data_IF_804574412687
#
_entry.id   IF_804574412687
#
_cell.length_a   1.000
_cell.length_b   1.000
_cell.length_c   1.000
_cell.angle_alpha   90.00
_cell.angle_beta   90.00
_cell.angle_gamma   90.00
#
_symmetry.space_group_name_H-M   'P 1'
#
loop_
_entity.id
_entity.type
_entity.pdbx_description
1 polymer ?
#
# COMPACT_ATOMS: atom_id res chain seq x y z
N UNK A 1 0.45 -6.38 -23.85
CA UNK A 1 -0.11 -6.70 -22.55
C UNK A 1 0.60 -6.60 -21.45
N UNK A 2 1.21 -5.85 -20.77
CA UNK A 2 1.57 -6.13 -19.53
C UNK A 2 0.59 -6.41 -18.20
N UNK A 3 0.75 -7.94 -17.29
CA UNK A 3 0.17 -8.11 -16.41
C UNK A 3 0.74 -8.02 -14.82
N UNK A 4 -0.12 -7.30 -13.59
CA UNK A 4 0.42 -7.17 -12.69
C UNK A 4 -0.59 -7.83 -12.08
N UNK A 5 0.39 -8.90 -10.52
CA UNK A 5 -0.32 -9.22 -9.51
C UNK A 5 -0.17 -7.81 -8.16
N UNK A 6 -1.65 -7.44 -7.74
CA UNK A 6 -1.40 -6.59 -6.77
C UNK A 6 -2.34 -7.84 -5.78
N UNK A 7 -1.54 -7.76 -4.41
CA UNK A 7 -1.46 -8.23 -3.34
C UNK A 7 -1.82 -7.03 -2.50
N UNK A 8 -3.06 -5.99 -2.06
CA UNK A 8 -3.26 -5.44 -1.05
C UNK A 8 -3.43 -5.77 0.53
N UNK A 9 -2.54 -4.90 0.98
CA UNK A 9 -2.79 -5.49 2.81
C UNK A 9 -4.22 -5.00 3.28
N UNK A 10 -5.01 -5.60 2.63
CA UNK A 10 -6.90 -5.40 3.22
C UNK A 10 -6.86 -6.29 4.15
N UNK A 11 -6.29 -7.53 4.61
CA UNK A 11 -6.65 -8.26 5.84
C UNK A 11 -6.66 -7.73 6.79
N UNK A 12 -5.71 -6.63 7.22
CA UNK A 12 -5.79 -5.49 8.10
C UNK A 12 -6.82 -4.74 8.47
N UNK A 13 -7.71 -4.32 7.79
CA UNK A 13 -8.38 -3.56 7.47
C UNK A 13 -9.87 -4.14 7.72
N UNK A 14 -10.09 -5.15 6.80
CA UNK A 14 -11.32 -6.32 7.07
C UNK A 14 -12.01 -6.72 8.48
N UNK A 15 -11.01 -6.84 9.36
CA UNK A 15 -11.02 -7.91 10.35
C UNK A 15 -11.25 -6.84 11.42
N UNK A 16 -11.52 -5.51 11.24
CA UNK A 16 -12.39 -4.50 12.54
C UNK A 16 -13.33 -3.83 11.71
N UNK A 17 -14.68 -3.94 12.69
CA UNK A 17 -15.77 -3.41 12.24
C UNK A 17 -15.66 -1.72 11.80
N UNK A 18 -14.74 -1.68 11.35
CA UNK A 18 -14.45 0.17 10.79
C UNK A 18 -13.96 -0.27 9.44
N UNK A 19 -14.19 0.25 8.55
CA UNK A 19 -13.89 0.81 7.14
C UNK A 19 -12.61 1.68 7.71
N UNK A 20 -11.40 1.34 8.54
CA UNK A 20 -10.82 2.31 9.17
C UNK A 20 -9.75 2.69 8.26
N UNK A 21 -9.91 2.52 7.21
CA UNK A 21 -8.68 3.19 6.08
C UNK A 21 -9.47 3.21 4.87
N UNK A 22 -10.52 4.23 4.31
CA UNK A 22 -10.94 4.73 3.30
C UNK A 22 -9.81 4.99 2.57
N UNK A 23 -8.99 5.97 3.01
CA UNK A 23 -7.83 6.37 2.35
C UNK A 23 -6.26 5.97 1.46
N UNK A 24 -6.42 4.63 2.46
CA UNK A 24 -5.44 3.29 1.40
C UNK A 24 -6.24 2.68 0.50
N UNK A 25 -7.45 2.44 0.43
CA UNK A 25 -8.54 1.68 -0.80
C UNK A 25 -8.33 3.04 -1.82
N UNK A 26 -8.60 4.11 -0.95
CA UNK A 26 -8.66 4.81 -2.19
C UNK A 26 -7.44 5.30 -2.63
N UNK A 27 -6.45 5.16 -2.04
CA UNK A 27 -4.76 4.92 -2.36
C UNK A 27 -4.42 3.84 -3.39
N UNK A 28 -5.48 2.96 -3.24
CA UNK A 28 -5.12 2.13 -4.12
C UNK A 28 -5.83 2.05 -5.47
N UNK A 29 -7.45 2.56 -5.29
CA UNK A 29 -8.26 3.31 -6.74
C UNK A 29 -7.51 4.08 -7.35
N UNK A 30 -7.16 5.40 -6.62
CA UNK A 30 -6.40 6.12 -7.72
C UNK A 30 -5.29 5.37 -7.96
N UNK A 31 -4.39 5.10 -7.64
CA UNK A 31 -2.92 4.44 -8.02
C UNK A 31 -3.71 3.83 -9.38
N UNK A 32 -4.71 2.87 -9.38
CA UNK A 32 -4.82 1.91 -10.68
C UNK A 32 -5.51 2.85 -11.77
N UNK A 33 -6.55 3.49 -11.43
CA UNK A 33 -6.93 4.72 -12.47
C UNK A 33 -6.13 5.36 -13.14
N UNK A 34 -5.13 6.46 -12.57
CA UNK A 34 -4.25 7.04 -12.66
C UNK A 34 -3.37 6.56 -13.89
N UNK A 35 -2.88 5.01 -13.17
CA UNK A 35 -1.77 4.36 -14.51
C UNK A 35 -2.66 4.05 -15.54
N UNK A 36 -3.78 3.46 -15.56
CA UNK A 36 -4.74 3.17 -16.37
C UNK A 36 -4.93 3.94 -17.50
N UNK A 37 -5.18 5.34 -17.10
CA UNK A 37 -5.13 6.61 -17.97
C UNK A 37 -3.84 7.08 -18.70
N UNK A 38 -3.03 6.18 -18.27
CA UNK A 38 -1.59 6.53 -19.03
C UNK A 38 -0.96 5.30 -20.12
N UNK A 39 -1.99 4.21 -19.51
CA UNK A 39 -0.94 2.83 -20.06
C UNK A 39 -2.70 2.08 -20.34
N UNK A 40 -3.05 1.81 -21.16
CA UNK A 40 -3.91 0.64 -21.69
C UNK A 40 -3.71 -0.49 -21.85
N UNK A 41 -2.32 -0.92 -21.86
CA UNK A 41 -1.63 -2.05 -22.15
C UNK A 41 -1.71 -2.70 -21.09
N UNK A 42 -1.46 -2.43 -19.38
CA UNK A 42 -1.51 -2.74 -18.28
C UNK A 42 -2.87 -3.35 -18.03
N UNK A 43 -2.92 -4.74 -17.52
CA UNK A 43 -3.95 -5.69 -16.75
C UNK A 43 -4.08 -5.61 -15.29
N UNK A 44 -4.81 -5.45 -14.17
CA UNK A 44 -4.70 -6.12 -12.87
C UNK A 44 -4.99 -7.28 -12.61
N UNK A 45 -4.02 -8.37 -11.86
CA UNK A 45 -5.02 -8.98 -11.20
C UNK A 45 -4.88 -8.93 -9.33
N UNK A 46 -6.18 -8.53 -9.07
CA UNK A 46 -6.15 -7.83 -7.66
C UNK A 46 -6.97 -9.01 -6.73
N UNK A 47 -5.94 -9.64 -6.14
CA UNK A 47 -6.03 -10.20 -4.64
C UNK A 47 -7.18 -9.48 -3.79
N UNK A 48 -8.11 -10.52 -3.79
CA UNK A 48 -9.29 -9.79 -2.15
C UNK A 48 -9.77 -11.19 -1.48
N UNK A 49 -10.27 -10.64 0.02
CA UNK A 49 -10.26 -11.98 0.90
C UNK A 49 -11.74 -12.57 0.24
N UNK A 50 -12.02 -14.01 0.34
CA UNK A 50 -12.98 -14.41 0.24
C UNK A 50 -14.48 -13.91 0.76
N UNK A 51 -15.49 -13.69 0.11
CA UNK A 51 -16.48 -13.29 0.68
C UNK A 51 -16.85 -13.98 1.59
N UNK A 52 -16.71 -15.05 1.99
CA UNK A 52 -17.12 -16.16 2.79
C UNK A 52 -16.82 -15.95 4.82
N UNK A 53 -15.10 -15.67 4.23
CA UNK A 53 -14.57 -15.42 5.15
C UNK A 53 -14.97 -14.41 6.30
N UNK A 54 -15.21 -13.10 6.07
CA UNK A 54 -15.44 -11.87 6.36
C UNK A 54 -16.76 -11.41 5.92
N UNK A 55 -16.76 -9.93 6.59
CA UNK A 55 -18.16 -9.04 6.17
C UNK A 55 -18.55 -9.03 4.60
N UNK A 56 -19.48 -9.56 4.90
CA UNK A 56 -19.56 -9.47 3.04
C UNK A 56 -20.15 -8.60 2.00
N UNK A 57 -20.15 -7.18 3.09
CA UNK A 57 -20.17 -5.99 2.57
C UNK A 57 -19.11 -5.46 2.45
N UNK A 58 -17.70 -5.45 3.28
CA UNK A 58 -16.50 -4.65 3.34
C UNK A 58 -15.84 -5.86 1.83
N UNK A 59 -16.30 -6.82 1.54
CA UNK A 59 -15.78 -7.43 0.24
C UNK A 59 -15.93 -6.75 -0.88
N UNK A 60 -17.62 -6.68 -0.89
CA UNK A 60 -18.56 -5.90 -2.01
C UNK A 60 -17.80 -4.49 -2.24
N UNK A 61 -17.63 -3.77 -1.12
CA UNK A 61 -17.23 -2.61 -1.26
C UNK A 61 -15.61 -2.29 -1.91
N UNK A 62 -14.82 -3.33 -1.96
CA UNK A 62 -13.64 -3.67 -2.22
C UNK A 62 -13.55 -3.48 -3.66
N UNK A 63 -14.59 -4.61 -4.21
CA UNK A 63 -14.28 -4.80 -5.49
C UNK A 63 -15.32 -3.60 -6.46
N UNK A 64 -16.28 -3.09 -5.46
CA UNK A 64 -16.93 -1.79 -6.36
C UNK A 64 -16.18 -0.47 -6.13
N UNK A 65 -14.90 -0.40 -5.17
CA UNK A 65 -13.88 0.64 -5.21
C UNK A 65 -12.90 0.25 -6.18
N UNK A 66 -12.70 -0.89 -5.90
CA UNK A 66 -10.78 -1.31 -7.10
C UNK A 66 -11.58 -1.79 -8.76
N UNK A 67 -12.74 -1.82 -8.92
CA UNK A 67 -13.23 -2.07 -10.04
C UNK A 67 -13.33 -1.37 -10.97
N UNK A 68 -12.19 -1.61 -12.24
CA UNK A 68 -11.50 -0.48 -13.28
C UNK A 68 -11.46 -1.62 -14.45
N UNK A 69 -11.72 -1.06 -16.01
CA UNK A 69 -11.92 -1.74 -17.19
C UNK A 69 -10.98 -2.91 -17.45
N UNK A 70 -9.53 -2.80 -17.16
CA UNK A 70 -8.65 -3.37 -16.75
C UNK A 70 -8.21 -4.65 -15.66
N UNK A 71 -8.83 -4.61 -14.83
CA UNK A 71 -8.75 -5.34 -13.63
C UNK A 71 -9.72 -6.95 -13.52
N UNK A 72 -8.82 -7.70 -12.71
CA UNK A 72 -9.61 -9.42 -12.44
C UNK A 72 -9.40 -9.60 -11.12
N UNK A 73 -10.27 -9.39 -10.09
CA UNK A 73 -10.65 -10.49 -8.79
C UNK A 73 -10.29 -11.75 -8.72
N UNK A 74 -9.29 -11.90 -7.81
CA UNK A 74 -8.73 -13.59 -7.73
C UNK A 74 -9.41 -13.58 -6.09
N UNK A 75 -10.31 -13.85 -5.84
CA UNK A 75 -10.65 -14.14 -4.51
C UNK A 75 -9.97 -15.49 -3.47
N UNK A 76 -9.65 -14.89 -2.45
CA UNK A 76 -8.33 -15.90 -1.66
C UNK A 76 -8.97 -16.07 -0.05
N UNK A 77 -8.76 -16.99 0.46
CA UNK A 77 -8.62 -17.15 1.88
C UNK A 77 -7.42 -16.64 2.34
N UNK A 78 -7.87 -15.21 3.02
CA UNK A 78 -6.30 -14.27 3.05
C UNK A 78 -6.29 -14.42 4.46
N UNK A 79 -5.35 -14.62 5.48
CA UNK A 79 -5.18 -14.37 6.79
C UNK A 79 -5.46 -13.07 7.31
N UNK A 80 -6.33 -13.20 8.31
CA UNK A 80 -6.58 -11.76 8.59
C UNK A 80 -5.22 -10.94 9.70
N UNK A 81 -4.65 -11.93 10.06
CA UNK A 81 -4.08 -11.43 11.36
C UNK A 81 -2.37 -11.40 11.06
N UNK A 82 -1.59 -10.67 11.38
CA UNK A 82 -0.50 -10.05 10.48
C UNK A 82 0.83 -11.82 10.14
N UNK A 83 0.61 -12.03 11.71
CA UNK A 83 1.31 -12.95 11.60
C UNK A 83 1.28 -14.69 10.74
N UNK A 84 -0.18 -14.91 10.61
CA UNK A 84 -0.68 -15.77 9.71
C UNK A 84 -0.87 -15.10 8.36
N UNK A 85 -0.14 -14.05 7.92
CA UNK A 85 0.07 -14.06 6.39
C UNK A 85 1.27 -14.69 6.25
N UNK A 86 2.12 -15.16 6.97
CA UNK A 86 3.51 -16.02 6.12
C UNK A 86 2.72 -17.78 5.68
N UNK A 87 1.28 -17.53 6.25
CA UNK A 87 0.33 -19.13 5.87
C UNK A 87 -0.29 -19.00 4.64
N UNK A 88 0.20 -17.83 3.51
CA UNK A 88 -0.55 -17.37 2.96
C UNK A 88 -0.80 -18.45 1.66
N UNK A 89 -2.18 -19.09 1.13
CA UNK A 89 -1.73 -20.25 0.16
C UNK A 89 -1.53 -19.88 -1.18
N UNK A 90 -0.34 -20.05 -1.42
CA UNK A 90 0.28 -20.19 -2.62
C UNK A 90 -0.67 -20.90 -4.05
N UNK A 91 -0.78 -22.23 -3.43
CA UNK A 91 -1.26 -23.13 -4.38
C UNK A 91 -2.79 -22.24 -4.85
N UNK A 92 -3.34 -21.90 -3.84
CA UNK A 92 -4.51 -21.46 -4.01
C UNK A 92 -4.63 -20.42 -5.12
N UNK A 93 -3.58 -19.58 -5.07
CA UNK A 93 -3.28 -18.61 -6.20
C UNK A 93 -2.73 -19.59 -7.33
N UNK A 94 -1.78 -20.43 -7.26
CA UNK A 94 -1.86 -21.30 -8.58
C UNK A 94 -2.99 -21.86 -9.41
N UNK A 95 -3.98 -22.31 -8.56
CA UNK A 95 -5.55 -22.63 -8.66
C UNK A 95 -5.67 -21.87 -9.48
N UNK A 96 -6.00 -20.42 -8.94
CA UNK A 96 -6.78 -19.16 -10.00
C UNK A 96 -5.97 -17.94 -11.16
N UNK A 97 -4.79 -18.35 -10.79
CA UNK A 97 -4.35 -18.14 -11.82
C UNK A 97 -3.80 -18.86 -13.06
N UNK A 98 -4.23 -18.73 -14.31
CA UNK A 98 -3.96 -19.20 -15.39
C UNK A 98 -2.33 -19.51 -15.74
N UNK A 99 -1.37 -19.33 -14.70
CA UNK A 99 -0.40 -18.60 -15.61
C UNK A 99 0.41 -19.45 -16.66
N UNK A 100 0.06 -20.27 -16.89
CA UNK A 100 0.64 -21.26 -18.38
C UNK A 100 0.03 -20.21 -19.19
N UNK A 101 -1.24 -19.84 -19.19
CA UNK A 101 -1.75 -18.77 -20.31
C UNK A 101 -1.58 -17.21 -20.51
N UNK A 102 -1.30 -16.87 -18.80
CA UNK A 102 -1.35 -15.54 -18.54
C UNK A 102 0.10 -15.11 -17.58
N UNK A 103 1.03 -15.29 -17.55
CA UNK A 103 2.27 -15.29 -16.97
C UNK A 103 2.20 -13.72 -16.32
N UNK A 104 2.77 -13.79 -15.03
CA UNK A 104 2.74 -12.56 -14.55
C UNK A 104 3.67 -11.79 -14.89
N UNK A 105 3.63 -10.53 -15.15
CA UNK A 105 5.09 -9.49 -15.13
C UNK A 105 5.75 -9.27 -14.28
N UNK A 106 4.68 -8.62 -12.87
CA UNK A 106 5.18 -7.38 -12.07
C UNK A 106 4.18 -8.17 -11.10
N UNK A 107 4.50 -8.39 -9.57
CA UNK A 107 3.95 -8.15 -8.30
C UNK A 107 4.07 -6.95 -7.81
N UNK A 108 3.05 -6.41 -7.48
CA UNK A 108 2.97 -5.15 -6.30
C UNK A 108 1.97 -5.56 -5.10
N UNK A 109 3.08 -6.04 -4.16
CA UNK A 109 3.03 -6.89 -2.68
C UNK A 109 3.09 -6.00 -1.91
N UNK A 110 2.14 -5.60 -1.33
CA UNK A 110 1.65 -4.50 0.12
C UNK A 110 1.95 -5.54 1.10
N UNK A 111 2.39 -6.93 1.25
CA UNK A 111 2.76 -7.92 2.45
C UNK A 111 3.90 -8.22 2.65
N UNK A 112 5.00 -7.68 2.86
CA UNK A 112 6.44 -8.19 2.40
C UNK A 112 6.21 -9.97 3.24
N UNK A 113 5.28 -10.29 4.30
CA UNK A 113 5.57 -11.39 5.14
C UNK A 113 5.46 -12.50 3.85
N UNK A 114 4.83 -12.50 2.56
CA UNK A 114 4.56 -13.49 2.11
C UNK A 114 5.31 -13.57 0.56
N UNK A 115 6.72 -12.52 0.44
CA UNK A 115 7.39 -12.15 -0.91
C UNK A 115 8.03 -13.31 -0.82
N UNK A 116 8.83 -14.11 0.19
CA UNK A 116 9.39 -15.16 -0.40
C UNK A 116 8.74 -16.14 -0.69
N UNK A 117 7.82 -16.29 -0.14
CA UNK A 117 6.87 -17.73 -0.57
C UNK A 117 6.35 -16.96 -1.90
N UNK A 118 6.28 -15.97 -2.40
CA UNK A 118 5.77 -15.88 -3.59
C UNK A 118 7.09 -15.80 -4.72
N UNK A 119 7.90 -15.55 -4.45
CA UNK A 119 9.37 -15.74 -5.21
C UNK A 119 9.45 -17.07 -5.30
N UNK A 120 9.51 -18.25 -4.30
CA UNK A 120 9.81 -19.32 -4.55
C UNK A 120 8.51 -20.23 -5.68
N UNK A 121 7.32 -19.26 -5.39
CA UNK A 121 6.24 -20.36 -5.97
C UNK A 121 6.44 -19.47 -7.70
N UNK A 122 6.62 -18.47 -7.83
CA UNK A 122 6.83 -18.22 -9.23
C UNK A 122 8.22 -18.82 -10.19
N UNK A 123 9.39 -19.45 -9.18
CA UNK A 123 10.69 -20.04 -9.60
C UNK A 123 10.13 -21.54 -9.59
N UNK A 124 8.83 -22.39 -8.88
CA UNK A 124 8.78 -23.67 -9.39
C UNK A 124 7.88 -24.01 -10.40
N UNK A 125 7.24 -22.89 -10.87
CA UNK A 125 5.76 -22.77 -11.50
C UNK A 125 6.19 -22.18 -13.04
N UNK A 126 7.30 -21.20 -12.86
CA UNK A 126 7.64 -20.59 -14.11
C UNK A 126 8.82 -20.52 -14.07
N UNK A 127 9.53 -20.40 -15.50
CA UNK A 127 11.13 -19.75 -15.52
C UNK A 127 11.55 -18.95 -14.99
N UNK A 128 10.34 -17.69 -15.23
CA UNK A 128 10.76 -16.06 -14.49
C UNK A 128 9.81 -16.10 -13.97
N UNK A 129 10.46 -15.35 -12.69
CA UNK A 129 10.43 -14.68 -11.37
C UNK A 129 10.45 -13.33 -11.83
N UNK A 130 9.14 -13.11 -11.65
CA UNK A 130 8.45 -11.41 -11.89
C UNK A 130 9.46 -10.64 -10.78
N UNK A 131 9.91 -9.88 -11.34
CA UNK A 131 9.98 -8.34 -10.52
C UNK A 131 8.85 -8.18 -9.35
N UNK A 132 9.34 -8.11 -8.10
CA UNK A 132 8.04 -7.60 -7.25
C UNK A 132 8.71 -6.00 -6.68
N UNK A 133 8.01 -5.28 -6.48
CA UNK A 133 7.56 -3.81 -5.76
C UNK A 133 6.40 -4.32 -4.75
N UNK A 134 6.55 -2.86 -3.56
CA UNK A 134 5.74 -3.35 -2.37
C UNK A 134 5.28 -1.69 -2.10
N UNK A 135 4.53 -1.61 -1.35
CA UNK A 135 4.49 -0.39 -0.58
C UNK A 135 3.67 -0.53 0.80
N UNK A 136 4.52 -0.28 1.87
CA UNK A 136 4.03 0.04 3.21
C UNK A 136 3.11 0.66 3.78
N UNK A 137 2.35 0.53 3.77
CA UNK A 137 0.83 1.25 4.23
C UNK A 137 0.83 1.23 6.00
N UNK A 138 1.14 0.18 6.24
CA UNK A 138 1.93 -0.15 8.12
C UNK A 138 2.69 -1.11 8.17
N UNK A 139 3.79 -0.40 9.33
CA UNK A 139 4.66 -1.13 9.65
C UNK A 139 5.04 -0.70 10.98
N UNK A 140 5.33 -1.81 11.53
CA UNK A 140 5.13 -1.66 13.19
C UNK A 140 6.91 -2.04 13.98
N UNK A 141 7.71 -1.13 14.10
CA UNK A 141 8.67 -1.56 14.55
C UNK A 141 8.51 -1.91 15.86
N UNK A 142 9.74 -3.46 16.29
CA UNK A 142 9.74 -3.87 17.55
C UNK A 142 9.57 -3.58 18.79
N UNK A 143 10.17 -2.45 18.91
CA UNK A 143 9.84 -1.65 20.18
C UNK A 143 8.44 -1.84 20.75
N UNK A 144 7.27 -1.78 20.17
CA UNK A 144 5.97 -1.50 20.41
C UNK A 144 5.15 -3.00 20.46
N UNK A 145 5.75 -3.55 19.52
CA UNK A 145 4.97 -5.21 19.20
C UNK A 145 5.64 -5.94 18.97
N UNK A 146 6.29 -6.85 20.00
CA UNK A 146 7.17 -7.98 19.50
C UNK A 146 6.65 -8.89 19.40
N UNK A 147 6.17 -9.40 17.79
CA UNK A 147 5.12 -10.99 17.43
C UNK A 147 6.08 -11.37 16.00
N UNK A 148 7.64 -11.12 16.48
CA UNK A 148 8.26 -11.68 14.89
C UNK A 148 8.09 -11.02 13.79
N UNK A 149 6.73 -10.41 13.34
CA UNK A 149 6.24 -10.00 12.32
C UNK A 149 7.54 -9.16 11.74
N UNK A 150 8.05 -8.07 12.88
CA UNK A 150 9.56 -7.68 12.25
C UNK A 150 10.62 -7.90 10.70
N UNK A 151 10.96 -9.08 11.63
CA UNK A 151 12.21 -9.72 10.74
C UNK A 151 11.69 -10.37 9.77
N UNK A 152 10.31 -10.74 9.36
CA UNK A 152 9.56 -11.12 8.30
C UNK A 152 9.09 -10.16 7.26
N UNK A 153 8.99 -9.09 7.85
CA UNK A 153 8.94 -7.99 7.24
C UNK A 153 10.44 -7.42 6.11
N UNK A 154 11.38 -7.78 6.98
CA UNK A 154 12.76 -7.09 7.03
C UNK A 154 12.98 -7.88 6.20
N UNK A 155 13.18 -8.93 6.10
CA UNK A 155 13.33 -10.59 5.02
C UNK A 155 12.42 -9.97 3.64
N UNK A 156 11.19 -10.04 3.96
CA UNK A 156 10.39 -9.65 2.50
C UNK A 156 10.73 -8.52 1.71
N UNK A 157 11.15 -7.58 2.64
CA UNK A 157 11.74 -6.13 1.72
C UNK A 157 12.86 -6.50 1.12
N UNK A 158 13.78 -7.04 1.76
CA UNK A 158 14.54 -7.12 0.91
C UNK A 158 15.11 -8.41 0.10
N UNK A 159 13.80 -9.16 -0.28
CA UNK A 159 13.68 -9.87 -1.45
C UNK A 159 12.48 -8.93 -2.35
N UNK A 160 12.21 -7.81 -2.08
CA UNK A 160 11.27 -7.15 -3.51
C UNK A 160 12.78 -6.49 -4.29
N UNK A 161 12.45 -5.86 -5.04
CA UNK A 161 13.30 -5.07 -6.21
C UNK A 161 13.02 -3.53 -5.90
N UNK A 162 12.01 -3.36 -5.91
CA UNK A 162 11.54 -2.15 -4.62
C UNK A 162 10.62 -2.08 -3.68
N UNK A 163 10.64 -1.07 -2.24
CA UNK A 163 9.71 -1.23 -1.94
C UNK A 163 9.43 0.31 -1.07
N UNK A 164 8.15 0.70 -1.27
CA UNK A 164 8.21 1.87 -0.57
C UNK A 164 7.53 2.08 0.58
N UNK A 165 8.11 3.23 1.20
CA UNK A 165 7.90 3.57 2.73
C UNK A 165 7.20 5.21 2.94
N UNK A 166 6.47 5.64 3.85
CA UNK A 166 6.13 6.65 3.78
C UNK A 166 6.84 7.64 3.91
N UNK A 167 7.59 7.75 4.91
CA UNK A 167 8.15 8.53 5.46
C UNK A 167 9.99 8.58 5.25
N UNK A 168 10.73 9.49 5.36
CA UNK A 168 11.95 9.25 5.05
C UNK A 168 12.66 8.79 6.66
N UNK A 169 12.07 9.66 7.41
CA UNK A 169 11.88 9.11 9.06
C UNK A 169 11.94 7.05 9.28
N UNK A 170 10.33 6.95 8.41
CA UNK A 170 10.32 5.72 8.60
C UNK A 170 11.65 4.82 7.73
N UNK A 171 11.93 5.05 6.73
CA UNK A 171 13.00 4.49 6.00
C UNK A 171 14.40 4.33 6.66
N UNK A 172 14.88 5.43 8.03
CA UNK A 172 15.69 5.76 8.73
C UNK A 172 15.76 4.62 10.05
N UNK A 173 14.61 4.12 10.78
CA UNK A 173 14.72 3.70 11.82
C UNK A 173 14.30 2.17 11.23
N UNK A 174 13.74 1.86 9.82
CA UNK A 174 13.62 0.81 9.62
C UNK A 174 15.16 0.25 9.38
N UNK A 175 15.96 1.08 8.93
CA UNK A 175 17.46 0.83 8.62
C UNK A 175 18.25 0.68 10.00
N UNK A 176 17.69 1.60 11.23
CA UNK A 176 18.81 1.50 12.21
C UNK A 176 18.01 0.24 13.42
N UNK A 177 16.52 0.16 13.52
CA UNK A 177 16.43 -1.30 13.77
C UNK A 177 16.83 -2.67 13.14
N UNK A 178 17.01 -2.63 11.97
CA UNK A 178 17.54 -3.62 11.06
C UNK A 178 18.88 -3.97 11.74
N UNK A 179 19.87 -3.00 11.31
CA UNK A 179 21.35 -3.20 11.72
C UNK A 179 21.70 -3.45 13.15
N UNK A 180 20.52 -3.81 13.91
CA UNK A 180 20.63 -4.50 15.37
C UNK A 180 20.51 -5.94 15.22
N UNK A 181 19.49 -6.33 14.56
CA UNK A 181 19.31 -8.26 14.23
C UNK A 181 19.95 -8.58 13.06
N UNK A 182 20.01 -7.82 11.52
CA UNK A 182 20.51 -8.55 10.87
C UNK A 182 22.36 -7.87 10.25
N UNK A 183 22.85 -8.90 9.12
CA UNK A 183 24.16 -8.67 8.98
C UNK A 183 24.39 -7.51 8.21
N UNK A 184 25.33 -6.37 7.71
CA UNK A 184 25.64 -5.13 7.22
C UNK A 184 25.27 -5.84 5.95
N UNK A 185 25.34 -6.54 5.19
CA UNK A 185 25.04 -6.98 3.36
C UNK A 185 23.13 -6.93 3.30
N UNK A 186 22.63 -7.74 4.39
CA UNK A 186 20.65 -7.35 4.65
C UNK A 186 20.50 -5.89 4.53
N UNK A 187 21.23 -5.62 5.67
CA UNK A 187 20.76 -4.09 5.78
C UNK A 187 21.66 -2.98 4.55
N UNK A 188 22.56 -3.18 3.82
CA UNK A 188 22.55 -2.96 2.49
C UNK A 188 21.67 -2.45 1.90
N UNK A 189 21.81 -4.14 1.43
CA UNK A 189 20.37 -4.75 0.10
C UNK A 189 18.89 -4.29 0.51
N UNK A 190 18.63 -4.19 1.96
CA UNK A 190 17.21 -3.13 2.19
C UNK A 190 17.67 -1.70 1.89
N UNK A 191 18.29 -1.41 2.26
CA UNK A 191 18.53 0.17 2.04
C UNK A 191 18.37 0.84 0.80
N UNK A 192 19.03 -0.16 -0.29
CA UNK A 192 18.96 0.15 -1.55
C UNK A 192 17.61 -0.28 -2.53
N UNK A 193 16.90 -0.79 -2.19
CA UNK A 193 15.60 -1.55 -2.55
C UNK A 193 15.01 -0.66 -1.79
N UNK A 194 14.90 0.51 -0.28
CA UNK A 194 13.85 1.11 0.13
C UNK A 194 13.88 2.54 -0.45
N UNK A 195 12.52 3.07 -0.93
CA UNK A 195 12.59 4.53 -1.26
C UNK A 195 11.29 5.15 -1.01
N UNK A 196 11.43 6.51 -0.41
CA UNK A 196 10.20 7.01 0.25
C UNK A 196 9.02 7.70 -0.74
N UNK A 197 7.65 6.70 -0.43
CA UNK A 197 6.71 7.66 -0.95
C UNK A 197 5.23 7.74 0.04
N UNK A 198 5.43 9.14 0.27
CA UNK A 198 4.38 9.30 1.10
C UNK A 198 2.94 9.31 0.64
N UNK A 199 2.28 8.69 2.27
CA UNK A 199 1.19 8.29 1.94
C UNK A 199 0.22 9.53 0.51
N UNK A 200 -0.99 9.07 0.58
CA UNK A 200 -1.96 10.04 -0.26
C UNK A 200 -2.79 10.89 -0.08
N UNK A 201 -3.27 11.75 -0.23
CA UNK A 201 -3.79 12.30 0.15
C UNK A 201 -4.80 13.36 -1.33
N UNK A 202 -6.35 12.87 -1.10
CA UNK A 202 -6.95 12.90 -1.97
C UNK A 202 -7.35 14.49 -2.45
N UNK A 203 -7.28 14.44 -4.06
CA UNK A 203 -7.14 16.63 -3.77
C UNK A 203 -8.62 16.92 -3.48
N UNK A 204 -9.71 16.08 -3.90
CA UNK A 204 -11.04 16.68 -3.53
C UNK A 204 -11.37 16.83 -2.07
N UNK A 205 -10.30 16.29 -1.60
CA UNK A 205 -10.46 16.33 0.17
C UNK A 205 -9.47 17.62 0.55
N UNK A 206 -8.77 18.46 -0.16
CA UNK A 206 -7.97 19.63 -0.05
C UNK A 206 -9.00 20.46 -0.22
N UNK A 207 -9.90 21.23 0.44
CA UNK A 207 -10.26 21.97 0.92
C UNK A 207 -10.77 22.57 1.71
N UNK A 208 -9.90 23.81 1.59
CA UNK A 208 -10.07 24.67 3.18
C UNK A 208 -11.20 25.58 2.98
N UNK A 209 -11.39 26.09 4.65
CA UNK A 209 -12.30 27.00 4.82
C UNK A 209 -12.55 28.17 4.50
N UNK A 210 -12.97 28.56 2.95
CA UNK A 210 -13.23 29.68 2.21
C UNK A 210 -13.48 30.89 2.61
N UNK A 211 -14.54 30.64 3.74
CA UNK A 211 -14.83 31.60 4.84
C UNK A 211 -14.16 32.41 5.58
N UNK A 212 -12.71 31.93 6.11
CA UNK A 212 -11.91 32.07 7.06
C UNK A 212 -12.49 32.31 8.30
N UNK A 213 -13.75 31.97 8.85
CA UNK A 213 -14.52 32.07 9.70
C UNK A 213 -14.03 30.47 10.79
N UNK A 214 -13.09 30.18 11.39
CA UNK A 214 -12.82 29.38 12.50
C UNK A 214 -14.35 29.25 13.86
N UNK A 215 -14.48 28.40 14.52
CA UNK A 215 -14.67 28.59 15.31
C UNK A 215 -13.61 28.28 16.32
N UNK A 216 -14.19 28.59 17.45
CA UNK A 216 -13.10 28.71 18.80
C UNK A 216 -12.76 26.88 19.20
N UNK A 217 -12.80 25.91 18.27
CA UNK A 217 -12.23 24.15 18.43
C UNK A 217 -11.27 23.71 18.11
N UNK A 218 -10.55 22.99 19.60
CA UNK A 218 -9.32 22.58 19.34
C UNK A 218 -10.04 20.91 19.23
N UNK A 219 -9.48 20.40 18.23
CA UNK A 219 -9.91 19.09 17.78
C UNK A 219 -8.58 17.57 17.87
N UNK A 220 -9.08 16.81 18.49
CA UNK A 220 -8.82 15.51 18.76
C UNK A 220 -8.94 14.46 17.76
N UNK A 221 -8.05 14.44 16.22
CA UNK A 221 -8.74 13.73 15.48
C UNK A 221 -7.33 12.14 15.74
N UNK A 222 -7.53 11.86 16.71
CA UNK A 222 -6.59 10.57 16.72
C UNK A 222 -7.07 9.48 17.82
N UNK A 223 -6.58 7.95 17.72
CA UNK A 223 -7.17 7.24 18.47
C UNK A 223 -7.18 7.82 20.27
N UNK A 224 -8.31 7.57 21.07
CA UNK A 224 -8.41 7.33 22.62
C UNK A 224 -7.93 6.44 23.07
N UNK A 225 -7.86 5.19 22.25
CA UNK A 225 -7.47 3.68 23.11
C UNK A 225 -5.84 3.85 23.49
N UNK A 226 -5.01 4.92 22.63
CA UNK A 226 -3.72 4.80 23.43
C UNK A 226 -3.91 5.73 24.67
N UNK A 227 -3.99 5.13 25.90
CA UNK A 227 -4.71 5.74 26.99
C UNK A 227 -3.58 6.78 27.40
N UNK A 228 -2.20 6.91 27.17
CA UNK A 228 -0.88 7.71 27.29
C UNK A 228 -1.43 9.09 27.29
N UNK A 229 -1.49 8.90 25.74
CA UNK A 229 -1.30 9.96 25.08
C UNK A 229 -2.74 10.84 24.96
N UNK A 230 -3.56 9.77 24.98
CA UNK A 230 -5.33 10.88 25.64
C UNK A 230 -5.25 11.28 26.70
N UNK A 231 -4.65 10.81 28.18
CA UNK A 231 -4.63 11.13 29.43
C UNK A 231 -3.77 12.46 29.07
N UNK A 232 -2.34 12.49 28.32
CA UNK A 232 -2.06 14.04 28.31
C UNK A 232 -2.42 15.21 27.82
N UNK A 233 -3.57 14.74 26.39
CA UNK A 233 -4.44 15.54 25.82
C UNK A 233 -5.13 16.05 27.16
N UNK A 234 -6.18 15.26 27.84
CA UNK A 234 -6.74 15.71 28.45
C UNK A 234 -6.47 16.41 29.79
N UNK A 235 -5.32 16.15 30.21
CA UNK A 235 -4.65 16.66 31.69
C UNK A 235 -4.37 18.44 30.99
N UNK A 236 -4.17 18.34 29.28
CA UNK A 236 -3.65 19.59 28.56
C UNK A 236 -4.85 20.35 28.94
N UNK A 237 -6.25 20.04 28.14
CA UNK A 237 -7.35 21.01 27.86
C UNK A 237 -8.03 21.36 29.22
N UNK A 238 -7.86 20.47 30.20
CA UNK A 238 -8.18 20.87 31.73
C UNK A 238 -7.87 21.88 31.89
N UNK A 239 -5.82 22.33 31.83
CA UNK A 239 -5.44 23.22 32.67
C UNK A 239 -5.96 24.16 31.96
N UNK A 240 -5.89 24.22 30.51
CA UNK A 240 -6.60 25.04 29.81
C UNK A 240 -7.79 25.76 29.88
N UNK A 241 -8.84 24.84 30.46
CA UNK A 241 -10.05 25.42 30.63
C UNK A 241 -9.99 26.51 31.77
N UNK A 242 -9.38 25.95 32.93
CA UNK A 242 -9.09 26.24 34.42
C UNK A 242 -8.70 28.02 33.80
N UNK A 243 -8.38 28.20 32.69
CA UNK A 243 -7.15 29.79 32.57
C UNK A 243 -8.73 30.42 31.35
N UNK A 244 -9.09 30.06 30.27
CA UNK A 244 -10.72 29.94 29.48
C UNK A 244 -11.36 29.69 29.28
N UNK A 245 -12.48 30.10 29.19
CA UNK A 245 -13.71 29.06 28.71
C UNK A 245 -14.59 29.14 27.66
N UNK A 246 -13.62 30.31 26.81
CA UNK A 246 -14.33 30.60 25.48
C UNK A 246 -13.65 29.10 24.06
N UNK A 247 -13.76 28.12 24.19
CA UNK A 247 -13.12 27.54 23.08
C UNK A 247 -14.27 26.13 23.61
N UNK A 248 -14.63 25.06 22.51
CA UNK A 248 -14.96 23.79 22.91
C UNK A 248 -13.45 22.57 22.52
N UNK A 249 -14.09 21.56 22.75
CA UNK A 249 -12.96 20.38 22.53
C UNK A 249 -13.89 19.55 21.58
N UNK A 250 -13.40 18.84 20.13
CA UNK A 250 -14.22 18.09 19.29
C UNK A 250 -13.04 16.53 19.41
N UNK A 251 -13.55 15.36 19.64
CA UNK A 251 -12.73 14.08 19.74
C UNK A 251 -14.07 13.48 19.15
N UNK A 252 -13.22 13.22 17.85
CA UNK A 252 -14.56 12.27 16.64
C UNK A 252 -14.46 10.86 16.86
N UNK A 253 -13.11 10.29 17.47
CA UNK A 253 -13.11 9.23 18.14
C UNK A 253 -13.69 8.40 19.02
N UNK A 254 -14.04 9.35 20.31
CA UNK A 254 -14.39 8.91 21.08
C UNK A 254 -15.85 9.00 21.15
N UNK A 255 -16.18 7.80 21.59
CA UNK A 255 -17.66 7.40 21.92
C UNK A 255 -18.30 8.27 23.39
N UNK A 256 -20.00 8.23 22.72
CA UNK A 256 -20.95 9.58 23.55
C UNK A 256 -20.34 9.32 24.75
N UNK A 257 -20.57 7.79 24.95
CA UNK A 257 -20.57 6.96 26.46
C UNK A 257 -19.73 7.59 26.94
N UNK A 258 -18.41 8.09 26.61
CA UNK A 258 -16.96 8.40 27.56
C UNK A 258 -17.25 9.32 28.58
N UNK A 259 -16.75 9.45 29.91
CA UNK A 259 -16.82 10.26 31.30
C UNK A 259 -16.48 11.34 30.95
N UNK A 260 -15.57 11.92 30.04
CA UNK A 260 -15.43 13.47 29.62
C UNK A 260 -16.45 14.03 29.11
N UNK A 261 -17.51 13.32 28.31
CA UNK A 261 -18.74 13.65 27.27
C UNK A 261 -19.49 14.00 28.94
N UNK A 262 -19.98 13.23 29.62
CA UNK A 262 -20.68 13.22 30.40
C UNK A 262 -20.44 14.41 31.65
N UNK A 263 -19.39 14.18 31.64
CA UNK A 263 -18.78 15.38 32.76
C UNK A 263 -19.13 16.96 32.07
N UNK A 264 -18.18 16.87 30.86
CA UNK A 264 -18.17 18.42 30.36
C UNK A 264 -18.60 18.35 28.88
N UNK A 265 -19.98 19.67 29.25
CA UNK A 265 -20.68 19.83 27.72
C UNK A 265 -19.55 20.84 26.74
N UNK A 266 -18.87 20.40 27.19
CA UNK A 266 -17.85 21.93 26.48
C UNK A 266 -16.97 20.62 25.48
N UNK A 267 -16.83 19.52 25.81
CA UNK A 267 -16.19 18.58 24.78
C UNK A 267 -17.60 17.74 24.22
N UNK A 268 -17.74 17.73 22.92
CA UNK A 268 -17.91 16.83 22.17
C UNK A 268 -17.48 15.54 20.66
N UNK A 269 -18.65 14.70 20.79
CA UNK A 269 -17.80 13.53 20.28
C UNK A 269 -18.90 13.43 19.09
N UNK A 270 -18.62 12.17 18.69
CA UNK A 270 -18.85 11.38 17.62
C UNK A 270 -18.37 11.45 16.14
N UNK A 271 -18.26 10.80 15.42
CA UNK A 271 -18.13 10.52 13.97
C UNK A 271 -19.70 11.22 13.52
N UNK A 272 -19.22 11.78 12.66
CA UNK A 272 -20.44 12.13 11.23
C UNK A 272 -20.31 11.39 10.61
N UNK A 273 -22.26 10.86 10.02
CA UNK A 273 -22.90 10.27 9.64
C UNK A 273 -21.65 9.64 8.23
N UNK A 274 -20.99 10.54 7.85
CA UNK A 274 -20.42 10.52 6.52
C UNK A 274 -19.09 11.13 6.55
N UNK A 275 -18.08 10.35 5.28
CA UNK A 275 -16.56 11.14 5.84
C UNK A 275 -16.70 12.96 4.81
N UNK A 276 -17.66 13.23 3.84
CA UNK A 276 -18.15 14.46 4.27
C UNK A 276 -18.76 15.64 5.19
N UNK A 277 -19.57 14.93 5.83
CA UNK A 277 -19.95 15.51 6.75
C UNK A 277 -18.76 15.40 8.13
N UNK A 278 -18.02 14.68 8.47
CA UNK A 278 -16.90 14.80 9.46
C UNK A 278 -15.83 15.50 8.43
N UNK A 279 -15.43 15.84 7.45
CA UNK A 279 -14.61 16.73 6.47
C UNK A 279 -14.95 18.18 6.94
N UNK A 280 -16.02 18.35 6.85
CA UNK A 280 -17.19 19.71 6.67
C UNK A 280 -17.05 20.19 8.21
N UNK A 281 -17.23 19.53 9.03
CA UNK A 281 -16.93 19.98 10.75
C UNK A 281 -15.42 20.02 10.79
N UNK A 282 -13.94 19.36 10.20
CA UNK A 282 -13.37 19.53 10.53
C UNK A 282 -13.17 20.92 10.40
N UNK A 283 -12.81 21.39 9.24
CA UNK A 283 -12.89 22.58 8.63
C UNK A 283 -13.39 23.78 9.40
N UNK A 284 -14.25 23.64 10.75
CA UNK A 284 -14.81 25.03 11.36
C UNK A 284 -13.75 24.66 12.92
N UNK A 285 -12.96 23.69 12.74
CA UNK A 285 -12.33 23.31 13.86
C UNK A 285 -10.91 24.76 13.47
N UNK A 286 -10.33 24.91 14.42
CA UNK A 286 -9.67 26.68 14.81
C UNK A 286 -8.03 25.69 14.90
N UNK A 287 -7.50 24.83 15.59
CA UNK A 287 -6.54 24.00 15.68
C UNK A 287 -6.74 22.26 15.63
N UNK A 288 -6.04 21.92 15.56
CA UNK A 288 -5.61 20.41 15.62
C UNK A 288 -4.49 20.09 16.81
N UNK A 289 -4.26 18.69 17.34
CA UNK A 289 -3.32 18.57 18.15
C UNK A 289 -2.39 17.19 17.87
N UNK A 290 -1.16 17.03 17.61
CA UNK A 290 -0.64 15.59 17.38
C UNK A 290 0.04 15.02 17.85
N UNK A 291 -0.04 14.06 18.97
CA UNK A 291 0.39 13.60 20.12
C UNK A 291 2.09 13.08 19.40
N UNK A 292 2.62 13.02 21.20
CA UNK A 292 3.80 11.87 21.12
C UNK A 292 3.51 10.97 20.16
N UNK A 293 4.41 10.30 19.42
CA UNK A 293 4.09 8.79 18.77
C UNK A 293 4.47 8.08 19.40
N UNK A 294 4.53 6.64 19.55
CA UNK A 294 5.03 5.67 19.87
C UNK A 294 5.47 4.69 18.71
N UNK A 295 4.92 5.06 17.63
CA UNK A 295 5.10 4.51 16.19
C UNK A 295 5.50 5.10 15.19
N UNK A 296 6.12 4.54 14.34
CA UNK A 296 6.93 4.83 13.09
C UNK A 296 5.30 5.57 11.76
N UNK A 297 4.59 5.11 12.46
CA UNK A 297 3.25 5.04 11.55
C UNK A 297 3.21 6.71 11.25
N UNK A 298 2.61 6.81 9.79
CA UNK A 298 2.90 8.04 10.07
C UNK A 298 0.94 9.09 10.20
N UNK A 299 0.97 9.96 11.04
CA UNK A 299 -0.72 10.08 11.41
C UNK A 299 -1.56 10.91 10.78
N UNK A 300 -1.99 9.76 9.54
CA UNK A 300 -3.09 10.02 8.53
C UNK A 300 -3.87 11.25 9.08
N UNK A 301 -4.39 11.11 10.40
CA UNK A 301 -5.41 12.00 11.37
C UNK A 301 -4.69 13.37 11.01
N UNK A 302 -3.25 13.60 11.35
CA UNK A 302 -2.74 15.18 11.12
C UNK A 302 -3.36 15.61 9.77
N UNK A 303 -2.40 14.87 8.60
CA UNK A 303 -2.75 15.12 7.09
C UNK A 303 -4.29 15.42 7.19
N UNK A 304 -5.26 14.53 7.25
CA UNK A 304 -6.16 14.70 6.81
C UNK A 304 -7.13 16.05 7.53
N UNK A 305 -6.62 16.64 8.77
CA UNK A 305 -6.70 17.87 9.25
C UNK A 305 -6.45 18.86 8.71
N UNK A 306 -4.39 18.65 8.17
CA UNK A 306 -3.97 20.14 7.48
C UNK A 306 -4.85 20.11 5.77
N UNK A 307 -5.52 19.03 5.69
CA UNK A 307 -6.02 18.58 4.16
C UNK A 307 -7.29 20.11 4.25
N UNK A 308 -7.92 19.62 5.68
CA UNK A 308 -9.39 20.85 5.75
C UNK A 308 -8.53 22.34 6.10
N UNK A 309 -7.57 22.41 6.13
CA UNK A 309 -7.29 24.25 6.22
C UNK A 309 -6.84 23.92 7.43
N UNK A 310 -6.75 22.97 8.41
CA UNK A 310 -6.80 23.18 9.84
C UNK A 310 -5.60 23.21 10.18
N UNK A 311 -4.46 24.43 11.20
CA UNK A 311 -3.18 24.11 11.55
C UNK A 311 -3.09 23.05 12.70
N UNK A 312 -1.93 22.42 12.88
CA UNK A 312 -1.84 21.57 13.88
C UNK A 312 -0.43 21.93 14.96
N UNK A 313 -0.77 22.12 15.83
CA UNK A 313 0.43 22.00 17.20
C UNK A 313 0.70 20.58 17.29
N UNK A 314 2.64 20.31 16.94
CA UNK A 314 2.65 18.71 16.34
C UNK A 314 4.10 18.77 17.51
N UNK A 315 3.75 17.58 18.47
CA UNK A 315 4.87 16.65 19.53
C UNK A 315 5.96 16.91 18.30
N UNK A 316 7.44 17.35 18.73
CA UNK A 316 8.49 17.33 18.42
C UNK A 316 9.30 16.19 18.31
N UNK A 317 8.64 15.59 17.04
CA UNK A 317 9.51 14.23 16.59
C UNK A 317 9.50 14.27 14.86
N UNK A 318 10.87 13.58 14.68
CA UNK A 318 11.04 13.24 13.41
C UNK A 318 10.40 13.39 12.38
N UNK A 319 9.17 12.13 12.54
CA UNK A 319 7.87 11.64 11.58
C UNK A 319 7.08 13.13 11.17
N UNK A 320 7.27 13.97 12.26
CA UNK A 320 5.95 14.92 12.15
C UNK A 320 7.00 16.44 11.13
N UNK A 321 7.96 16.82 10.94
CA UNK A 321 9.09 17.03 9.61
C UNK A 321 8.01 16.57 8.75
N UNK A 322 8.21 15.35 8.26
CA UNK A 322 8.06 14.94 7.09
C UNK A 322 6.57 15.34 6.38
N UNK A 323 6.12 15.71 7.84
CA UNK A 323 4.05 15.76 7.11
C UNK A 323 4.20 17.36 6.94
N UNK A 324 4.85 18.16 8.06
CA UNK A 324 4.88 19.81 7.83
C UNK A 324 6.11 20.56 8.45
N UNK A 325 6.76 20.59 7.77
CA UNK A 325 8.14 21.03 8.61
C UNK A 325 8.12 22.52 9.19
N UNK A 326 7.17 23.18 8.86
CA UNK A 326 7.08 24.54 9.22
C UNK A 326 5.30 24.82 10.15
N UNK A 327 5.13 23.54 10.94
CA UNK A 327 4.64 23.52 11.83
C UNK A 327 4.63 23.88 13.35
N UNK A 328 4.57 24.37 14.40
CA UNK A 328 4.66 24.45 15.81
C UNK A 328 4.85 23.26 16.24
N UNK A 329 5.88 23.19 16.72
CA UNK A 329 6.22 21.67 17.51
C UNK A 329 6.32 22.26 19.34
N UNK A 330 5.92 21.66 19.96
CA UNK A 330 5.78 20.90 21.12
C UNK A 330 6.49 19.98 22.17
N UNK A 331 7.38 20.11 23.56
CA UNK A 331 7.72 19.17 23.85
C UNK A 331 7.24 18.98 25.35
N UNK A 332 6.82 20.15 26.05
CA UNK A 332 6.00 19.81 27.37
C UNK A 332 4.60 20.97 27.14
N UNK A 333 3.52 20.21 27.96
CA UNK A 333 1.87 20.44 28.39
C UNK A 333 2.21 22.24 28.19
N UNK A 334 3.27 22.90 28.83
CA UNK A 334 2.76 24.85 29.11
C UNK A 334 3.74 25.23 27.55
N UNK A 335 4.12 24.57 26.56
CA UNK A 335 4.27 25.16 25.18
C UNK A 335 2.97 24.77 24.64
N UNK A 336 2.42 23.70 24.26
CA UNK A 336 1.18 22.69 23.83
C UNK A 336 0.07 24.39 24.18
N UNK A 337 0.00 24.72 25.55
CA UNK A 337 -0.82 25.48 25.66
C UNK A 337 -0.47 27.02 25.51
N UNK A 338 0.42 27.18 25.50
CA UNK A 338 1.19 28.35 24.99
C UNK A 338 0.48 28.52 23.24
N UNK A 339 0.55 27.34 22.57
CA UNK A 339 0.64 27.77 21.07
C UNK A 339 -0.91 27.49 21.03
N UNK A 340 -1.27 26.62 21.61
CA UNK A 340 -3.25 26.91 21.99
C UNK A 340 -3.68 28.18 21.80
N UNK A 341 -3.26 28.83 22.96
CA UNK A 341 -3.59 30.12 22.87
C UNK A 341 -3.22 30.77 21.78
N UNK A 342 -2.45 31.20 21.31
CA UNK A 342 -1.85 31.67 20.05
C UNK A 342 -2.75 31.74 18.82
N UNK A 343 -3.43 30.44 18.41
CA UNK A 343 -4.11 29.91 17.37
C UNK A 343 -5.29 30.15 17.84
N UNK A 344 -6.16 30.45 19.17
CA UNK A 344 -7.16 30.74 19.57
C UNK A 344 -7.54 31.89 19.48
N UNK A 345 -6.69 33.24 19.60
CA UNK A 345 -7.09 34.47 19.87
C UNK A 345 -6.32 35.27 18.36
N UNK A 346 -5.12 34.54 18.26
CA UNK A 346 -4.35 35.28 16.82
C UNK A 346 -5.26 34.33 15.33
N UNK A 347 -5.67 35.10 14.79
CA UNK A 347 -6.93 34.65 13.58
C UNK A 347 -5.84 34.89 12.31
N UNK A 348 -4.89 35.88 11.75
CA UNK A 348 -3.70 35.89 11.56
C UNK A 348 -2.74 34.77 11.36
N UNK A 349 -2.00 34.89 12.62
CA UNK A 349 -1.10 33.60 12.75
C UNK A 349 -2.02 32.42 12.28
N UNK A 350 -2.96 32.19 12.60
CA UNK A 350 -3.72 30.67 12.18
C UNK A 350 -3.80 30.33 10.90
N UNK A 351 -4.00 31.73 10.11
CA UNK A 351 -4.47 31.72 8.76
C UNK A 351 -3.33 31.31 7.79
N UNK A 352 -1.80 31.85 8.38
CA UNK A 352 -1.05 31.67 7.71
C UNK A 352 -0.42 30.10 8.42
N UNK A 353 -0.60 29.89 9.19
CA UNK A 353 -0.24 28.22 9.58
C UNK A 353 -0.96 27.25 8.63
N UNK A 354 -2.30 27.75 8.46
CA UNK A 354 -2.76 26.75 7.69
C UNK A 354 -2.72 26.51 6.54
N UNK A 355 -2.51 27.91 5.86
CA UNK A 355 -1.73 28.18 4.69
C UNK A 355 -0.95 27.82 4.18
N UNK A 356 0.16 27.53 5.54
CA UNK A 356 1.44 26.92 5.21
C UNK A 356 1.05 25.31 4.81
N UNK A 357 0.55 24.45 6.06
CA UNK A 357 -0.14 22.99 6.04
C UNK A 357 -0.54 22.77 4.56
N UNK A 358 -1.48 23.48 4.04
CA UNK A 358 -2.00 23.51 2.82
C UNK A 358 -0.57 23.24 1.69
N UNK A 359 0.08 24.28 1.68
CA UNK A 359 0.89 24.27 0.67
C UNK A 359 2.28 23.05 0.39
N UNK A 360 2.57 23.32 1.92
CA UNK A 360 3.34 21.79 2.24
C UNK A 360 2.30 20.43 1.56
N UNK A 361 1.47 20.04 2.02
CA UNK A 361 0.14 19.07 1.27
C UNK A 361 0.45 19.20 0.05
N UNK A 362 0.15 20.02 -1.03
CA UNK A 362 -0.36 20.17 -2.30
C UNK A 362 1.50 19.55 -2.49
N UNK A 363 2.25 20.37 -2.35
CA UNK A 363 3.72 19.72 -2.94
C UNK A 363 4.22 18.32 -2.77
N UNK A 364 4.27 18.03 -1.11
CA UNK A 364 4.35 16.57 -0.79
C UNK A 364 3.96 15.49 -1.11
N UNK A 365 2.11 15.18 -1.26
CA UNK A 365 1.35 14.60 -1.57
C UNK A 365 0.65 14.89 -2.30
N UNK A 366 0.84 15.15 -3.90
CA UNK A 366 0.40 15.06 -5.06
C UNK A 366 -0.07 13.78 -5.50
N UNK A 367 -1.04 13.66 -5.85
CA UNK A 367 -1.40 12.05 -5.94
C UNK A 367 -1.10 11.59 -7.58
N UNK A 368 -0.91 12.86 -8.19
CA UNK A 368 0.04 13.01 -10.01
C UNK A 368 1.18 12.52 -10.15
N UNK A 369 2.15 13.12 -8.85
CA UNK A 369 3.16 12.65 -8.81
C UNK A 369 3.59 11.13 -8.25
N UNK A 370 2.92 10.94 -7.34
CA UNK A 370 2.89 9.73 -6.49
C UNK A 370 3.06 8.52 -8.00
N UNK A 371 1.61 8.67 -8.43
CA UNK A 371 1.38 7.67 -9.73
C UNK A 371 2.52 7.76 -10.84
N UNK A 372 2.84 8.54 -11.25
CA UNK A 372 4.47 9.15 -12.20
C UNK A 372 5.50 8.00 -11.52
N UNK A 373 5.69 8.15 -9.90
CA UNK A 373 7.02 7.42 -9.37
C UNK A 373 6.64 6.17 -9.51
N UNK A 374 5.29 5.46 -9.15
CA UNK A 374 5.31 4.22 -9.05
C UNK A 374 5.03 4.12 -10.52
N UNK A 375 4.43 4.06 -11.69
CA UNK A 375 4.76 4.11 -12.78
C UNK A 375 5.89 4.24 -13.56
N UNK A 376 6.83 5.13 -13.27
CA UNK A 376 8.67 4.79 -13.06
C UNK A 376 9.52 3.73 -12.86
N UNK A 377 8.71 3.28 -11.61
CA UNK A 377 9.26 2.27 -11.43
C UNK A 377 8.77 0.71 -12.00
N UNK A 378 7.24 0.81 -12.14
CA UNK A 378 6.71 -0.28 -13.34
C UNK A 378 7.62 -0.67 -14.75
N UNK A 379 7.89 0.75 -15.16
CA UNK A 379 8.65 0.73 -16.11
C UNK A 379 9.92 0.04 -15.92
N UNK A 380 11.10 0.79 -15.12
CA UNK A 380 11.84 0.39 -14.81
C UNK A 380 12.39 -1.46 -14.70
N UNK A 381 11.66 -2.04 -13.73
CA UNK A 381 11.20 -2.90 -13.30
C UNK A 381 10.47 -3.90 -14.57
N UNK A 382 9.97 -3.81 -15.29
CA UNK A 382 9.74 -4.57 -16.74
C UNK A 382 10.67 -4.06 -18.09
N UNK A 383 11.84 -2.89 -18.10
CA UNK A 383 12.76 -3.36 -18.58
C UNK A 383 13.67 -4.51 -18.21
N UNK A 384 13.83 -4.52 -17.32
CA UNK A 384 15.18 -5.31 -16.34
C UNK A 384 14.43 -6.88 -17.10
N UNK A 385 13.32 -6.90 -17.49
CA UNK A 385 12.83 -8.63 -17.42
C UNK A 385 12.51 -8.79 -18.75
N UNK A 386 12.13 -7.75 -19.55
CA UNK A 386 11.54 -7.77 -21.03
C UNK A 386 13.09 -8.49 -21.81
N UNK A 387 14.43 -7.68 -21.41
CA UNK A 387 15.49 -8.42 -22.17
C UNK A 387 15.91 -10.09 -22.29
N UNK A 388 15.25 -10.81 -20.62
CA UNK A 388 15.52 -11.57 -20.34
C UNK A 388 14.73 -12.87 -21.17
N UNK A 389 13.50 -12.28 -20.97
CA UNK A 389 12.28 -12.75 -21.81
C UNK A 389 12.69 -13.38 -23.43
N UNK A 390 12.95 -12.10 -24.02
CA UNK A 390 13.30 -11.68 -25.44
C UNK A 390 14.49 -13.03 -25.98
N UNK A 391 15.48 -12.87 -24.97
CA UNK A 391 16.57 -13.50 -25.11
C UNK A 391 16.16 -15.36 -24.90
N UNK A 392 15.22 -15.73 -23.97
CA UNK A 392 15.36 -17.02 -23.83
C UNK A 392 14.19 -17.27 -24.91
N UNK A 393 12.91 -16.66 -25.57
CA UNK A 393 12.27 -16.81 -26.30
C UNK A 393 12.83 -16.89 -27.51
N UNK A 394 14.07 -16.21 -28.16
CA UNK A 394 14.54 -16.26 -29.29
C UNK A 394 15.49 -17.40 -29.11
N UNK A 395 16.20 -18.23 -27.91
CA UNK A 395 16.72 -19.55 -27.35
C UNK A 395 15.89 -20.56 -28.23
N UNK A 396 14.94 -20.45 -27.76
CA UNK A 396 13.78 -21.35 -28.02
C UNK A 396 13.23 -21.72 -29.37
N UNK A 397 13.23 -20.27 -30.03
CA UNK A 397 12.82 -20.30 -31.60
C UNK A 397 13.83 -21.04 -32.36
N UNK A 398 14.92 -20.33 -31.97
CA UNK A 398 16.43 -21.04 -32.68
C UNK A 398 16.36 -22.57 -32.38
N UNK A 399 15.97 -23.32 -31.39
CA UNK A 399 16.29 -24.52 -31.46
C UNK A 399 15.07 -25.30 -32.38
N UNK A 400 14.13 -24.37 -32.19
CA UNK A 400 12.25 -25.22 -33.20
C UNK A 400 13.18 -25.10 -34.69
N UNK A 401 13.74 -23.87 -34.88
CA UNK A 401 14.03 -23.81 -36.29
C UNK A 401 15.48 -24.38 -36.97
N UNK A 402 16.15 -24.87 -36.00
CA UNK A 402 17.22 -25.94 -36.18
C UNK A 402 16.47 -27.03 -36.60
N UNK A 403 15.82 -27.51 -35.68
CA UNK A 403 15.20 -28.82 -36.02
C UNK A 403 14.25 -29.22 -36.86
N UNK A 404 13.61 -27.83 -37.22
CA UNK A 404 12.37 -27.82 -38.22
C UNK A 404 10.76 -27.96 -37.77
N UNK A 405 10.91 -29.36 -37.03
CA UNK A 405 9.86 -30.00 -36.53
C UNK A 405 10.33 -30.47 -34.91
N UNK A 406 10.00 -30.78 -34.20
CA UNK A 406 10.15 -30.64 -32.86
C UNK A 406 8.83 -31.29 -32.17
N UNK A 407 8.85 -32.22 -31.21
CA UNK A 407 8.03 -32.63 -30.23
C UNK A 407 8.05 -31.65 -28.94
N UNK A 408 6.96 -31.60 -28.65
CA UNK A 408 6.93 -30.83 -27.18
C UNK A 408 7.55 -31.57 -26.35
N UNK A 409 7.70 -32.81 -25.90
CA UNK A 409 8.84 -33.46 -24.80
C UNK A 409 10.49 -33.27 -25.56
N UNK A 410 10.53 -33.48 -26.64
CA UNK A 410 12.43 -33.42 -27.09
C UNK A 410 12.42 -32.08 -27.03
N UNK A 411 11.75 -30.92 -26.97
CA UNK A 411 12.35 -29.65 -26.64
C UNK A 411 12.69 -29.20 -25.35
N UNK A 412 11.25 -29.93 -24.38
CA UNK A 412 11.58 -29.99 -23.34
C UNK A 412 12.78 -30.58 -22.69
N UNK A 413 13.49 -31.54 -23.08
CA UNK A 413 14.57 -32.76 -23.13
C UNK A 413 15.60 -32.03 -22.82
N UNK A 414 16.44 -32.93 -22.00
CA UNK A 414 18.12 -32.63 -21.89
C UNK A 414 18.86 -32.14 -23.04
N UNK A 415 18.81 -32.40 -24.43
CA UNK A 415 19.25 -32.00 -25.29
C UNK A 415 19.07 -30.87 -26.01
N UNK A 416 17.89 -30.29 -25.72
CA UNK A 416 17.33 -29.12 -25.98
C UNK A 416 17.28 -27.99 -24.91
N UNK A 417 16.24 -27.62 -24.22
CA UNK A 417 16.05 -27.05 -23.14
C UNK A 417 16.46 -27.53 -21.94
N UNK A 418 16.61 -28.76 -21.28
CA UNK A 418 16.42 -29.77 -20.41
C UNK A 418 16.00 -28.54 -18.76
N UNK A 419 14.62 -28.91 -19.02
CA UNK A 419 13.76 -28.52 -18.38
C UNK A 419 12.85 -29.63 -18.06
N UNK A 420 12.57 -29.39 -16.58
CA UNK A 420 11.88 -30.79 -15.62
C UNK A 420 10.64 -30.53 -15.70
N UNK A 421 9.66 -29.53 -16.26
CA UNK A 421 8.34 -29.65 -16.18
C UNK A 421 7.63 -29.02 -17.23
N UNK A 422 6.87 -29.30 -17.87
CA UNK A 422 5.96 -28.71 -19.19
C UNK A 422 5.80 -27.31 -18.96
N UNK A 423 5.47 -27.26 -17.44
CA UNK A 423 4.90 -25.77 -16.95
C UNK A 423 5.89 -24.37 -17.21
N UNK A 424 7.00 -24.94 -17.47
CA UNK A 424 8.75 -23.72 -17.90
C UNK A 424 8.19 -23.40 -18.93
N UNK A 425 7.77 -24.66 -19.96
CA UNK A 425 7.86 -23.99 -21.38
C UNK A 425 6.19 -23.01 -21.60
N UNK A 426 4.97 -22.97 -20.84
CA UNK A 426 3.65 -22.67 -21.37
C UNK A 426 3.94 -21.25 -21.14
N UNK A 427 4.73 -20.47 -20.32
CA UNK A 427 5.18 -19.32 -20.02
C UNK A 427 5.56 -18.56 -21.24
N UNK A 428 6.39 -19.25 -22.28
CA UNK A 428 7.18 -18.74 -23.67
C UNK A 428 6.36 -19.32 -24.55
N UNK A 429 5.49 -20.12 -24.40
CA UNK A 429 4.33 -20.60 -26.02
C UNK A 429 4.04 -19.51 -26.63
N UNK A 430 3.02 -18.62 -26.02
CA UNK A 430 2.05 -17.73 -26.51
C UNK A 430 3.24 -16.55 -27.23
N UNK A 431 4.18 -16.55 -26.31
CA UNK A 431 5.42 -15.88 -27.31
C UNK A 431 6.15 -16.28 -28.69
N UNK A 432 6.49 -17.44 -28.30
CA UNK A 432 6.80 -17.91 -29.43
C UNK A 432 5.66 -18.46 -30.91
N UNK A 433 4.87 -18.53 -30.24
CA UNK A 433 3.51 -18.57 -31.37
C UNK A 433 3.33 -17.22 -31.91
N UNK A 434 3.12 -16.05 -31.02
CA UNK A 434 2.93 -14.81 -31.36
C UNK A 434 3.54 -14.45 -32.67
N UNK A 435 5.16 -14.89 -32.79
CA UNK A 435 6.56 -14.59 -33.84
C UNK A 435 5.69 -14.87 -35.52
N UNK A 436 4.41 -15.73 -35.23
CA UNK A 436 4.15 -16.31 -36.44
C UNK A 436 5.14 -16.89 -37.27
N UNK A 437 6.05 -16.99 -36.90
CA UNK A 437 6.99 -18.14 -37.37
C UNK A 437 7.38 -19.55 -37.24
N UNK A 438 6.40 -20.28 -35.81
CA UNK A 438 6.23 -20.78 -35.13
C UNK A 438 4.87 -21.21 -34.86
N UNK A 439 4.34 -22.93 -35.67
CA UNK A 439 2.74 -23.22 -35.22
C UNK A 439 2.97 -24.31 -34.26
N UNK A 440 1.89 -24.36 -33.69
CA UNK A 440 1.63 -26.35 -33.01
C UNK A 440 0.58 -26.43 -33.48
N UNK A 441 1.12 -28.18 -34.22
CA UNK A 441 0.54 -28.75 -34.15
C UNK A 441 -0.01 -30.20 -33.56
N UNK A 442 -1.33 -30.28 -33.42
CA UNK A 442 -1.72 -31.26 -32.15
C UNK A 442 -2.37 -32.62 -33.30
N UNK A 443 -1.74 -33.57 -32.56
CA UNK A 443 -2.03 -34.47 -33.20
C UNK A 443 -2.56 -35.64 -32.21
N UNK A 444 -4.00 -35.91 -32.02
CA UNK A 444 -4.31 -36.87 -31.75
C UNK A 444 -4.18 -38.39 -31.87
N UNK A 445 -3.10 -39.08 -30.75
CA UNK A 445 -3.09 -40.68 -31.21
C UNK A 445 -4.40 -41.76 -30.81
N UNK A 446 -4.48 -42.33 -31.81
CA UNK A 446 -5.22 -43.52 -31.66
C UNK A 446 -5.00 -44.24 -30.82
N UNK A 447 -5.08 -44.78 -29.52
CA UNK A 447 -4.74 -45.61 -28.35
C UNK A 447 -6.04 -45.57 -27.15
N UNK A 448 -5.75 -46.65 -25.75
CA UNK A 448 -6.73 -47.05 -25.53
C UNK A 448 -7.15 -45.85 -24.89
N UNK A 449 -6.51 -44.74 -24.71
CA UNK A 449 -6.49 -43.58 -23.93
C UNK A 449 -6.62 -42.21 -24.73
N UNK A 450 -7.43 -41.43 -25.27
CA UNK A 450 -7.37 -40.01 -26.38
C UNK A 450 -5.86 -39.50 -26.05
N UNK A 451 -4.64 -39.63 -26.17
CA UNK A 451 -3.45 -38.72 -25.78
C UNK A 451 -3.32 -37.67 -26.79
N UNK A 452 -3.23 -36.22 -26.61
CA UNK A 452 -2.69 -34.56 -27.42
C UNK A 452 -1.15 -35.13 -27.25
N UNK A 453 -0.57 -34.57 -28.99
CA UNK A 453 0.84 -34.77 -28.57
C UNK A 453 0.88 -33.50 -29.62
N UNK A 454 1.81 -32.51 -28.61
CA UNK A 454 1.66 -31.31 -29.26
C UNK A 454 3.25 -31.02 -30.05
N UNK A 455 3.45 -30.68 -31.21
CA UNK A 455 4.84 -30.84 -32.52
C UNK A 455 4.42 -29.02 -32.52
N UNK A 456 5.89 -28.39 -32.41
CA UNK A 456 6.28 -27.04 -33.08
C UNK A 456 7.12 -27.03 -34.06
N UNK A 457 6.69 -26.45 -34.99
CA UNK A 457 7.04 -26.77 -36.62
C UNK A 457 7.42 -24.60 -36.76
N UNK A 458 8.62 -24.65 -37.49
CA UNK A 458 9.40 -23.24 -37.56
C UNK A 458 8.46 -23.02 -39.65
N UNK A 459 8.07 -22.01 -39.61
CA UNK A 459 7.82 -21.79 -40.90
C UNK A 459 8.40 -20.80 -41.90
N UNK A 460 9.11 -21.45 -42.65
CA UNK A 460 9.92 -20.54 -43.38
C UNK A 460 9.14 -19.59 -43.97
N UNK A 461 8.90 -18.37 -43.67
CA UNK A 461 7.91 -17.16 -44.43
C UNK A 461 8.62 -16.22 -45.10
#
# INVERSE_FOLDING_TARGET
MVRILLIPNVAYHVGRNDLADDGYIEFLNLTIELIQLKRDDLFWYIVIPLMDAINKNEVEFLRKKLDHPNTYFIEMDIPIRPLNHIHFNVNELEQKLSLEDYPIDLVFCHIPEIVRSLKLFFKSVTNLTPSIMGYLHLFELPKINWNGVFEYNIFGMTEMDSCFLNTSYQKQMVHEEALKIFSSSICGKLHENLEVLPPVIIPKDIRPNKKGSYEKIIVWNHDVDRKDNFLEFEKTILALRKKRDDFKVWVPKMKSSHKLTREYRWITTGKNSNRREFLDKMRTCCVGISPKGGNVNLYNSTIEGNSCGIPFVMFNEPYYLDINSSADFYKTRKELISFLNKYLDESGYRNQMAGQAIGNLITRYNMNRKVNVINKRINLLLKSIRPIRSKKTNEIIKIIKQKKKISHRELLGPKCLNWDSETKFDGYRKAILNTKRIREIRKVSKGKKYSWKSYYEYLEI
#
